data_IF_116054669831
#
_entry.id   IF_116054669831
#
_cell.length_a   1.000
_cell.length_b   1.000
_cell.length_c   1.000
_cell.angle_alpha   90.00
_cell.angle_beta   90.00
_cell.angle_gamma   90.00
#
_symmetry.space_group_name_H-M   'P 1'
#
loop_
_entity.id
_entity.type
_entity.pdbx_description
1 polymer ?
#
# COMPACT_ATOMS: atom_id res chain seq x y z
N UNK A 1 -15.14 -28.42 -4.65
CA UNK A 1 -16.19 -28.00 -5.40
C UNK A 1 -16.49 -26.49 -5.98
N UNK A 2 -16.16 -25.83 -7.31
CA UNK A 2 -15.54 -24.91 -7.83
C UNK A 2 -17.05 -23.85 -7.82
N UNK A 3 -17.47 -23.86 -6.89
CA UNK A 3 -18.27 -22.34 -7.21
C UNK A 3 -17.51 -21.06 -8.07
N UNK A 4 -17.42 -21.21 -9.25
CA UNK A 4 -17.41 -20.33 -10.14
C UNK A 4 -18.61 -19.31 -10.12
N UNK A 5 -18.34 -17.98 -9.50
CA UNK A 5 -19.33 -16.57 -9.76
C UNK A 5 -18.93 -15.84 -10.47
N UNK A 6 -19.04 -15.85 -11.58
CA UNK A 6 -18.99 -14.91 -12.88
C UNK A 6 -19.98 -13.40 -12.42
N UNK A 7 -19.10 -12.42 -12.52
CA UNK A 7 -19.50 -10.94 -12.24
C UNK A 7 -19.42 -10.64 -13.20
N UNK A 8 -20.51 -10.14 -14.00
CA UNK A 8 -20.35 -9.23 -15.13
C UNK A 8 -20.90 -7.79 -14.81
N UNK A 9 -19.72 -6.94 -14.74
CA UNK A 9 -19.77 -5.71 -14.95
C UNK A 9 -19.43 -5.31 -16.18
N UNK A 10 -20.11 -4.12 -16.92
CA UNK A 10 -19.91 -3.62 -17.82
C UNK A 10 -18.50 -3.68 -18.66
N UNK A 11 -18.06 -4.53 -19.53
CA UNK A 11 -16.91 -4.54 -20.07
C UNK A 11 -16.07 -5.24 -19.10
N UNK A 12 -15.79 -5.86 -17.66
CA UNK A 12 -14.65 -6.42 -17.70
C UNK A 12 -15.19 -7.91 -16.77
N UNK A 13 -14.94 -8.52 -17.10
CA UNK A 13 -15.03 -10.29 -16.30
C UNK A 13 -14.09 -10.56 -14.95
N UNK A 14 -14.28 -10.38 -14.21
CA UNK A 14 -14.18 -10.54 -12.72
C UNK A 14 -14.16 -12.10 -12.72
N UNK A 15 -13.15 -13.15 -12.26
CA UNK A 15 -12.95 -14.36 -11.81
C UNK A 15 -13.00 -14.54 -9.93
N UNK A 16 -13.96 -14.72 -8.90
CA UNK A 16 -13.84 -14.99 -7.83
C UNK A 16 -13.57 -16.30 -7.35
N UNK A 17 -12.39 -16.46 -6.52
CA UNK A 17 -12.32 -17.75 -5.73
C UNK A 17 -12.52 -17.52 -4.31
N UNK A 18 -13.22 -18.20 -3.80
CA UNK A 18 -13.32 -17.87 -2.13
C UNK A 18 -12.89 -19.61 -1.84
N UNK A 19 -11.79 -18.96 -0.43
CA UNK A 19 -11.27 -20.54 -0.34
C UNK A 19 -11.17 -19.93 1.23
N UNK A 20 -11.77 -21.05 2.27
CA UNK A 20 -11.13 -20.17 3.86
C UNK A 20 -9.83 -21.10 3.89
N UNK A 21 -8.94 -20.89 4.12
CA UNK A 21 -7.75 -21.43 3.84
C UNK A 21 -6.82 -20.60 5.55
N UNK A 22 -5.92 -21.84 6.50
CA UNK A 22 -5.17 -21.40 7.50
C UNK A 22 -3.88 -20.43 6.73
N UNK A 23 -3.70 -19.47 7.27
CA UNK A 23 -2.39 -18.64 6.65
C UNK A 23 -1.34 -19.55 6.41
N UNK A 24 -0.91 -20.80 6.66
CA UNK A 24 0.26 -21.93 6.13
C UNK A 24 -0.07 -22.25 4.72
N UNK A 25 -1.35 -22.65 4.69
CA UNK A 25 -1.80 -23.32 3.77
C UNK A 25 -1.75 -22.10 2.55
N UNK A 26 -2.46 -20.74 3.01
CA UNK A 26 -2.32 -20.10 2.17
C UNK A 26 -0.55 -19.25 1.23
N UNK A 27 0.47 -19.14 2.75
CA UNK A 27 1.79 -19.33 1.81
C UNK A 27 2.62 -20.39 1.09
N UNK A 28 2.06 -21.48 1.39
CA UNK A 28 2.52 -22.43 1.00
C UNK A 28 2.38 -22.71 -0.58
N UNK A 29 1.06 -21.85 -1.08
CA UNK A 29 0.01 -22.07 -2.15
C UNK A 29 0.54 -20.98 -3.17
N UNK A 30 1.24 -19.76 -2.10
CA UNK A 30 1.74 -18.51 -2.78
C UNK A 30 2.79 -18.70 -3.21
N UNK A 31 3.46 -19.74 -2.94
CA UNK A 31 5.13 -20.21 -2.82
C UNK A 31 5.81 -20.25 -3.75
N UNK A 32 6.25 -19.78 -4.36
CA UNK A 32 7.58 -19.57 -5.25
C UNK A 32 8.45 -18.26 -5.18
N UNK A 33 7.51 -17.46 -5.40
CA UNK A 33 8.85 -15.97 -5.63
C UNK A 33 8.84 -15.33 -4.44
N UNK A 34 8.28 -15.30 -3.47
CA UNK A 34 7.93 -14.69 -2.49
C UNK A 34 8.87 -15.51 -1.58
N UNK A 35 8.72 -16.66 -0.91
CA UNK A 35 9.10 -17.47 -0.19
C UNK A 35 10.59 -17.61 -0.48
N UNK A 36 10.80 -17.72 -2.55
CA UNK A 36 12.54 -17.77 -2.69
C UNK A 36 12.84 -16.46 -2.53
N UNK A 37 12.45 -14.88 -2.37
CA UNK A 37 12.73 -13.71 -1.57
C UNK A 37 13.25 -13.91 -0.76
N UNK A 38 12.12 -14.17 0.16
CA UNK A 38 12.55 -14.40 1.86
C UNK A 38 14.04 -15.43 1.86
N UNK A 39 13.86 -16.49 1.54
CA UNK A 39 15.12 -17.45 1.62
C UNK A 39 16.37 -17.00 1.21
N UNK A 40 16.45 -15.96 0.16
CA UNK A 40 17.59 -15.37 -0.36
C UNK A 40 18.36 -14.30 0.63
N UNK A 41 17.08 -13.59 1.40
CA UNK A 41 17.44 -12.39 2.08
C UNK A 41 17.77 -13.33 3.48
N UNK A 42 17.96 -14.31 3.59
CA UNK A 42 18.35 -14.71 4.99
C UNK A 42 17.32 -15.05 6.13
N UNK A 43 15.78 -14.51 5.52
CA UNK A 43 14.79 -14.96 6.27
C UNK A 43 14.23 -16.41 5.88
N UNK A 44 14.54 -17.14 7.45
CA UNK A 44 13.71 -18.94 6.84
C UNK A 44 12.16 -18.03 6.89
N UNK A 45 11.33 -19.00 6.44
CA UNK A 45 10.28 -18.92 6.63
C UNK A 45 9.17 -19.01 7.94
N UNK A 46 9.73 -19.65 8.55
CA UNK A 46 9.53 -19.51 10.48
C UNK A 46 9.62 -18.30 10.76
N UNK A 47 11.13 -17.73 10.97
CA UNK A 47 11.44 -16.40 10.97
C UNK A 47 10.32 -14.87 10.90
N UNK A 48 9.87 -15.15 9.23
CA UNK A 48 8.77 -14.78 8.95
C UNK A 48 7.70 -14.76 9.81
N UNK A 49 6.99 -16.15 10.04
CA UNK A 49 6.06 -16.19 10.95
C UNK A 49 5.89 -16.24 12.08
N UNK A 50 7.24 -16.32 12.49
CA UNK A 50 7.46 -15.90 14.30
C UNK A 50 7.85 -14.86 14.74
N UNK A 51 8.08 -13.67 13.74
CA UNK A 51 9.19 -12.69 14.43
C UNK A 51 10.02 -12.10 14.96
N UNK A 52 10.58 -13.63 14.47
CA UNK A 52 12.02 -13.67 15.36
C UNK A 52 12.81 -12.50 15.13
N UNK A 53 13.77 -11.64 15.83
CA UNK A 53 14.35 -10.93 15.79
C UNK A 53 15.70 -11.99 16.84
N UNK A 54 15.19 -12.75 17.35
CA UNK A 54 16.23 -13.34 18.39
C UNK A 54 16.11 -14.46 18.46
N UNK A 55 16.96 -15.77 17.95
CA UNK A 55 17.18 -17.21 18.13
C UNK A 55 17.00 -18.02 19.53
N UNK A 56 15.85 -17.29 20.52
CA UNK A 56 15.92 -17.93 21.75
C UNK A 56 13.87 -17.39 22.28
N UNK A 57 13.33 -17.36 21.28
CA UNK A 57 12.25 -16.97 22.02
C UNK A 57 10.98 -18.05 21.70
N UNK A 58 11.30 -19.04 20.43
CA UNK A 58 10.34 -19.59 20.36
C UNK A 58 9.75 -20.70 20.51
N UNK A 59 10.02 -21.07 22.33
CA UNK A 59 9.13 -22.39 22.66
C UNK A 59 8.04 -21.73 22.97
N UNK A 60 7.54 -20.86 23.12
CA UNK A 60 6.45 -20.49 23.93
C UNK A 60 4.85 -20.12 23.06
N UNK A 61 5.27 -20.26 21.79
CA UNK A 61 4.15 -19.26 20.72
C UNK A 61 3.17 -20.35 20.47
N UNK A 62 2.14 -20.26 21.02
CA UNK A 62 0.55 -20.58 20.39
C UNK A 62 0.33 -20.15 19.40
N UNK A 63 0.49 -21.19 18.09
CA UNK A 63 -0.20 -20.36 17.03
C UNK A 63 -1.50 -20.63 17.16
N UNK A 64 -2.45 -19.52 16.90
CA UNK A 64 -3.62 -19.44 16.73
C UNK A 64 -3.98 -20.09 15.31
N UNK A 65 -4.58 -20.87 15.08
CA UNK A 65 -4.86 -21.55 13.59
C UNK A 65 -6.41 -20.85 13.47
N UNK A 66 -6.47 -19.35 13.11
CA UNK A 66 -7.44 -18.88 12.68
C UNK A 66 -7.58 -19.04 11.61
N UNK A 67 -8.93 -19.66 10.43
CA UNK A 67 -8.96 -19.66 9.24
C UNK A 67 -9.55 -18.13 8.71
N UNK A 68 -8.54 -17.84 8.05
CA UNK A 68 -8.40 -16.36 7.51
C UNK A 68 -9.40 -16.51 6.03
N UNK A 69 -10.36 -15.88 5.73
CA UNK A 69 -11.08 -15.96 4.60
C UNK A 69 -10.07 -15.08 3.15
N UNK A 70 -9.79 -15.86 1.92
CA UNK A 70 -9.11 -14.98 0.83
C UNK A 70 -9.65 -15.36 -0.13
N UNK A 71 -10.02 -14.08 -0.67
CA UNK A 71 -10.40 -13.84 -2.52
C UNK A 71 -9.73 -13.52 -2.79
N UNK A 72 -9.70 -14.29 -4.07
CA UNK A 72 -8.77 -14.55 -5.26
C UNK A 72 -9.16 -13.51 -6.48
N UNK A 73 -8.92 -12.34 -7.04
CA UNK A 73 -9.37 -11.78 -7.53
C UNK A 73 -8.75 -11.82 -9.11
N UNK A 74 -9.01 -12.21 -10.37
CA UNK A 74 -8.37 -12.17 -11.33
C UNK A 74 -9.01 -10.75 -12.31
N UNK A 75 -8.36 -10.08 -13.07
CA UNK A 75 -8.76 -8.86 -13.41
C UNK A 75 -8.87 -10.00 -15.21
N UNK A 76 -9.46 -10.04 -15.77
CA UNK A 76 -9.76 -9.98 -17.55
C UNK A 76 -8.75 -8.98 -18.25
N UNK A 77 -8.27 -8.08 -17.78
CA UNK A 77 -7.60 -7.09 -18.52
C UNK A 77 -7.01 -6.39 -17.30
N UNK A 78 -5.57 -6.43 -17.53
CA UNK A 78 -4.73 -5.06 -17.03
C UNK A 78 -5.11 -3.62 -17.61
N UNK A 79 -5.94 -2.93 -16.30
CA UNK A 79 -6.11 -1.42 -16.43
C UNK A 79 -5.11 -0.89 -15.52
N UNK A 80 -4.39 -1.68 -15.02
CA UNK A 80 -3.62 -0.68 -13.55
C UNK A 80 -4.00 -0.63 -12.35
N UNK A 81 -3.20 0.04 -11.41
CA UNK A 81 -3.37 -0.28 -9.94
C UNK A 81 -4.59 0.29 -9.84
N UNK A 82 -5.08 1.52 -9.79
CA UNK A 82 -6.05 2.16 -9.92
C UNK A 82 -7.69 1.35 -9.68
N UNK A 83 -7.38 0.78 -10.97
CA UNK A 83 -8.82 -0.41 -11.47
C UNK A 83 -8.92 -1.28 -10.10
N UNK A 84 -7.78 -2.29 -9.75
CA UNK A 84 -7.40 -3.36 -8.41
C UNK A 84 -8.05 -2.35 -7.48
N UNK A 85 -7.58 -1.49 -7.24
CA UNK A 85 -8.14 -0.53 -5.77
C UNK A 85 -9.85 -0.54 -6.14
N UNK A 86 -10.05 0.21 -7.60
CA UNK A 86 -11.61 0.20 -7.55
C UNK A 86 -12.34 -0.78 -7.32
N UNK A 87 -12.21 -2.05 -7.57
CA UNK A 87 -12.58 -3.50 -7.18
C UNK A 87 -12.45 -3.85 -5.91
N UNK A 88 -11.53 -3.23 -5.45
CA UNK A 88 -11.40 -3.65 -3.83
C UNK A 88 -12.05 -3.11 -2.73
N UNK A 89 -12.65 -1.80 -3.26
CA UNK A 89 -13.19 -0.41 -2.62
C UNK A 89 -14.63 -0.96 -2.74
N UNK A 90 -14.67 -0.49 -4.12
CA UNK A 90 -15.96 -0.41 -4.71
C UNK A 90 -16.85 -1.42 -4.38
N UNK A 91 -16.02 -2.65 -4.96
CA UNK A 91 -16.84 -4.31 -4.69
C UNK A 91 -16.40 -4.78 -3.89
N UNK A 92 -15.61 -5.23 -2.53
CA UNK A 92 -15.22 -6.15 -1.31
C UNK A 92 -15.78 -4.81 -0.35
N UNK A 93 -14.93 -4.02 0.04
CA UNK A 93 -15.40 -2.63 1.34
C UNK A 93 -16.69 -2.31 1.26
N UNK A 94 -17.19 -2.07 0.26
CA UNK A 94 -18.83 -1.36 0.59
C UNK A 94 -19.74 -2.28 0.65
N UNK A 95 -19.66 -3.65 0.40
CA UNK A 95 -20.52 -4.84 0.53
C UNK A 95 -20.17 -4.80 1.91
N UNK A 96 -19.07 -5.34 2.19
CA UNK A 96 -18.73 -5.98 3.49
C UNK A 96 -18.56 -5.25 4.63
N UNK A 97 -18.49 -3.58 4.51
CA UNK A 97 -18.76 -2.67 5.46
C UNK A 97 -17.41 -2.60 7.01
N UNK A 98 -15.87 -2.69 6.18
CA UNK A 98 -15.06 -3.15 7.04
C UNK A 98 -15.16 -1.96 7.88
N UNK A 99 -14.57 -2.14 9.18
CA UNK A 99 -13.50 -1.34 9.89
C UNK A 99 -12.56 -0.23 9.39
N UNK A 100 -11.73 -1.55 8.93
CA UNK A 100 -10.33 -0.87 8.46
C UNK A 100 -10.14 -1.50 7.00
N UNK A 101 -9.70 -0.78 6.25
CA UNK A 101 -9.43 -1.28 4.77
C UNK A 101 -7.64 -1.04 4.84
N UNK A 102 -7.07 -2.17 4.72
CA UNK A 102 -5.47 -2.11 4.01
C UNK A 102 -4.92 -2.12 3.18
N UNK A 103 -4.32 -1.33 2.26
CA UNK A 103 -3.71 -1.74 1.09
C UNK A 103 -1.92 -2.17 1.24
N UNK A 104 -1.82 -2.66 0.80
CA UNK A 104 -0.42 -3.33 0.45
C UNK A 104 0.21 -3.25 -1.20
N UNK A 105 1.16 -2.80 -1.35
CA UNK A 105 1.84 -3.10 -2.74
C UNK A 105 2.19 -4.71 -2.98
N UNK A 106 2.07 -4.94 -4.29
CA UNK A 106 2.94 -6.52 -4.83
C UNK A 106 4.43 -5.97 -4.25
N UNK A 107 4.85 -7.08 -3.47
CA UNK A 107 6.74 -6.78 -3.36
C UNK A 107 6.34 -6.04 -2.27
N UNK A 108 5.59 -5.67 -1.34
CA UNK A 108 6.15 -5.20 0.13
C UNK A 108 5.28 -6.29 1.11
N UNK A 109 6.20 -6.09 1.81
CA UNK A 109 6.09 -7.33 2.85
C UNK A 109 5.78 -6.31 4.88
N UNK A 110 5.28 -6.88 4.94
CA UNK A 110 4.83 -6.08 6.40
C UNK A 110 5.82 -7.19 7.58
N UNK A 111 6.10 -6.23 8.49
CA UNK A 111 7.07 -7.27 9.63
C UNK A 111 5.82 -7.64 10.48
N UNK A 112 6.18 -8.37 11.40
CA UNK A 112 5.20 -9.06 12.32
C UNK A 112 4.62 -8.13 13.41
N UNK A 113 3.28 -8.23 13.79
CA UNK A 113 3.02 -7.27 14.72
C UNK A 113 2.40 -5.46 13.67
N UNK A 114 2.99 -5.63 12.52
CA UNK A 114 3.13 -3.96 11.72
C UNK A 114 1.74 -3.66 11.32
N UNK A 115 0.74 -4.65 11.05
CA UNK A 115 -0.54 -4.31 10.39
C UNK A 115 -1.76 -4.36 11.85
N UNK A 116 -1.65 -5.25 13.10
CA UNK A 116 -1.80 -4.93 14.11
C UNK A 116 -1.71 -4.06 14.66
N UNK A 117 -0.43 -3.24 14.98
CA UNK A 117 0.08 -2.25 15.52
C UNK A 117 -0.70 -1.37 14.79
N UNK A 118 -0.71 -1.13 13.81
CA UNK A 118 -2.00 0.05 12.50
C UNK A 118 -3.05 0.35 13.13
N UNK A 119 -4.08 -0.81 13.55
CA UNK A 119 -5.31 -1.06 14.20
C UNK A 119 -5.24 -0.80 15.37
N UNK A 120 -4.66 -1.58 16.14
CA UNK A 120 -4.73 -0.91 17.81
C UNK A 120 -4.31 0.78 17.88
N UNK A 121 -3.82 1.26 17.25
CA UNK A 121 -3.52 2.51 17.41
C UNK A 121 -4.59 3.10 16.61
N UNK A 122 -5.54 3.15 15.54
CA UNK A 122 -6.55 3.69 15.09
C UNK A 122 -7.78 3.08 16.28
N UNK A 123 -7.24 2.04 17.06
CA UNK A 123 -8.42 1.72 17.56
C UNK A 123 -8.58 2.31 19.02
N UNK A 124 -7.28 2.88 19.34
CA UNK A 124 -7.04 3.83 20.55
C UNK A 124 -7.41 5.33 19.85
N UNK A 125 -7.08 5.47 18.76
CA UNK A 125 -7.16 7.39 18.55
C UNK A 125 -8.50 7.61 17.05
N UNK A 126 -9.79 7.22 17.47
CA UNK A 126 -11.05 7.56 17.33
C UNK A 126 -11.06 8.47 15.84
N UNK A 127 -10.43 9.52 16.18
CA UNK A 127 -10.48 11.19 15.25
C UNK A 127 -9.35 10.67 14.12
N UNK A 128 -8.34 9.77 14.00
CA UNK A 128 -7.68 9.48 12.81
C UNK A 128 -8.22 8.42 11.73
N UNK A 129 -8.26 9.35 10.60
CA UNK A 129 -8.79 8.52 9.24
C UNK A 129 -8.05 7.87 8.80
N UNK A 130 -6.78 7.80 8.71
CA UNK A 130 -5.68 6.80 7.91
C UNK A 130 -4.43 7.02 8.47
N UNK A 131 -3.71 5.59 8.54
CA UNK A 131 -2.19 6.17 9.09
C UNK A 131 -1.42 4.66 8.31
N UNK A 132 -0.47 5.00 8.57
CA UNK A 132 0.68 4.47 7.64
C UNK A 132 2.03 4.36 8.60
N UNK A 133 2.81 3.38 8.13
CA UNK A 133 4.07 2.91 8.79
C UNK A 133 5.52 3.36 8.33
N UNK A 134 6.11 2.70 8.70
CA UNK A 134 7.89 2.46 8.19
C UNK A 134 7.85 1.78 6.86
N UNK A 135 8.16 2.54 5.97
CA UNK A 135 8.62 1.62 4.78
C UNK A 135 10.07 1.78 4.47
N UNK A 136 10.22 0.48 4.64
CA UNK A 136 12.31 -0.13 5.13
C UNK A 136 12.81 -1.15 3.07
N UNK A 137 13.40 -0.35 2.64
CA UNK A 137 14.07 -0.92 1.66
C UNK A 137 14.69 -2.00 2.16
N UNK A 138 14.97 -3.28 1.54
CA UNK A 138 15.41 -4.77 1.54
C UNK A 138 16.81 -4.38 1.49
N UNK A 139 17.37 -4.37 2.11
CA UNK A 139 19.38 -4.53 1.87
C UNK A 139 19.79 -6.01 2.01
N UNK A 140 20.14 -6.32 0.67
CA UNK A 140 20.22 -7.52 0.53
C UNK A 140 21.74 -8.22 -0.21
N UNK A 141 22.68 -8.88 0.51
CA UNK A 141 24.06 -9.22 0.42
C UNK A 141 24.45 -9.74 -1.09
N UNK A 142 23.10 -10.21 -2.16
CA UNK A 142 22.76 -10.74 -3.88
C UNK A 142 21.56 -10.09 -4.11
N UNK A 143 22.13 -9.91 -5.32
CA UNK A 143 21.07 -9.45 -6.09
C UNK A 143 19.94 -10.47 -6.41
N UNK A 144 18.73 -10.59 -6.05
CA UNK A 144 17.49 -11.33 -6.13
C UNK A 144 17.33 -12.08 -7.40
N UNK A 145 17.58 -11.06 -8.41
CA UNK A 145 17.37 -11.35 -9.79
C UNK A 145 18.12 -12.51 -10.69
N UNK A 146 19.57 -12.50 -9.68
CA UNK A 146 20.78 -13.14 -10.35
C UNK A 146 21.31 -13.85 -9.42
N UNK A 147 21.45 -13.97 -8.57
CA UNK A 147 21.91 -14.71 -7.21
C UNK A 147 23.59 -14.22 -6.75
N UNK A 148 24.03 -13.33 -7.77
CA UNK A 148 25.17 -12.51 -7.66
C UNK A 148 25.56 -11.44 -6.42
N UNK A 149 26.51 -11.16 -6.03
CA UNK A 149 26.92 -9.98 -5.32
C UNK A 149 26.47 -8.71 -6.16
N UNK A 150 26.23 -7.84 -5.61
CA UNK A 150 25.94 -6.40 -5.77
C UNK A 150 27.33 -5.96 -6.75
N UNK A 151 27.32 -5.85 -7.64
CA UNK A 151 28.23 -4.37 -8.56
C UNK A 151 28.04 -2.94 -7.89
N UNK A 152 29.53 -2.59 -7.30
CA UNK A 152 29.22 -0.99 -6.54
C UNK A 152 28.23 -0.17 -7.02
N UNK A 153 28.15 0.09 -8.01
CA UNK A 153 26.95 1.07 -8.57
C UNK A 153 25.50 0.61 -8.19
N UNK A 154 25.32 -0.87 -8.18
CA UNK A 154 23.98 -1.38 -7.60
C UNK A 154 23.77 -0.93 -6.41
N UNK A 155 25.08 -1.78 -5.63
CA UNK A 155 25.35 -1.66 -4.18
C UNK A 155 24.71 0.18 -3.78
N UNK A 156 25.76 1.21 -4.07
CA UNK A 156 25.50 2.33 -4.33
C UNK A 156 24.19 2.81 -4.19
N UNK A 157 23.44 2.39 -5.10
CA UNK A 157 22.35 3.07 -5.62
C UNK A 157 21.30 2.14 -4.53
N UNK A 158 21.33 1.22 -3.94
CA UNK A 158 20.61 0.20 -2.92
C UNK A 158 20.36 1.16 -1.88
N UNK A 159 22.01 1.21 -1.26
CA UNK A 159 22.01 2.40 0.05
C UNK A 159 21.30 3.60 -0.31
N UNK A 160 21.41 4.48 -1.11
CA UNK A 160 21.38 5.92 -1.19
C UNK A 160 19.47 5.98 -1.48
N UNK A 161 18.84 4.65 -1.99
CA UNK A 161 17.23 4.41 -1.77
C UNK A 161 17.18 4.06 0.21
N UNK A 162 17.81 3.31 0.28
CA UNK A 162 17.72 2.93 1.89
C UNK A 162 17.53 4.35 2.75
N UNK A 163 18.52 5.00 2.71
CA UNK A 163 18.77 6.38 3.25
C UNK A 163 17.67 7.67 2.92
N UNK A 164 17.03 7.39 1.68
CA UNK A 164 16.21 8.09 1.53
C UNK A 164 14.93 8.35 1.69
N UNK A 165 14.14 6.54 2.22
CA UNK A 165 13.03 5.85 2.97
C UNK A 165 13.22 6.05 3.85
N UNK A 166 14.72 5.99 4.94
CA UNK A 166 14.64 6.34 6.39
C UNK A 166 14.58 7.94 6.12
N UNK A 167 15.02 8.90 5.63
CA UNK A 167 15.09 9.85 5.70
C UNK A 167 12.92 10.45 5.86
N UNK A 168 12.62 10.01 4.90
CA UNK A 168 11.20 10.15 4.10
C UNK A 168 10.62 9.60 5.47
N UNK A 169 10.62 9.03 6.22
CA UNK A 169 10.11 8.48 7.33
C UNK A 169 10.09 8.50 8.76
N UNK A 170 11.32 9.34 9.29
CA UNK A 170 11.67 9.50 10.63
C UNK A 170 11.80 11.22 10.63
N UNK A 171 12.06 11.91 9.50
CA UNK A 171 11.84 13.09 9.34
C UNK A 171 10.63 14.02 8.62
N UNK A 172 10.26 13.20 7.59
CA UNK A 172 9.26 13.95 6.37
C UNK A 172 7.59 13.42 7.68
N UNK A 173 7.40 12.52 7.61
CA UNK A 173 6.21 11.86 7.77
C UNK A 173 5.96 11.53 9.74
N UNK A 174 7.39 11.87 10.05
CA UNK A 174 7.20 12.32 11.63
C UNK A 174 6.77 13.16 12.12
N UNK A 175 7.47 14.42 11.43
CA UNK A 175 7.32 16.07 11.17
C UNK A 175 5.39 16.51 11.03
N UNK A 176 5.23 15.81 10.14
CA UNK A 176 4.05 15.86 9.69
C UNK A 176 2.68 15.52 9.88
N UNK A 177 3.23 14.01 10.63
CA UNK A 177 2.16 13.59 11.72
C UNK A 177 1.81 14.18 12.42
N UNK A 178 3.09 15.24 13.47
CA UNK A 178 2.37 15.98 14.58
C UNK A 178 1.17 16.99 14.58
N UNK A 179 0.97 17.17 13.10
CA UNK A 179 0.33 18.56 12.66
C UNK A 179 -0.60 17.82 11.93
N UNK A 180 -1.18 16.49 12.27
CA UNK A 180 -2.08 16.13 11.62
C UNK A 180 -2.44 14.95 9.84
N UNK A 181 -1.62 15.19 9.76
CA UNK A 181 -1.58 14.77 8.60
C UNK A 181 0.12 14.32 8.12
N UNK A 182 0.17 13.73 6.68
CA UNK A 182 1.29 12.95 6.25
C UNK A 182 0.88 12.83 4.89
N UNK A 183 1.56 14.05 3.86
CA UNK A 183 1.67 14.22 2.48
C UNK A 183 1.28 13.14 1.61
N UNK A 184 1.82 11.81 1.81
CA UNK A 184 1.91 10.59 1.16
C UNK A 184 1.60 9.35 2.10
N UNK A 185 0.33 9.02 1.98
CA UNK A 185 -0.40 7.72 2.00
C UNK A 185 0.06 6.71 1.52
N UNK A 186 1.35 6.00 1.29
CA UNK A 186 1.72 4.89 0.36
C UNK A 186 0.96 3.74 0.24
N UNK A 187 0.66 3.78 -1.25
CA UNK A 187 0.25 2.41 -1.79
C UNK A 187 0.45 0.63 -1.00
N UNK A 188 2.15 1.15 -0.56
CA UNK A 188 2.67 0.03 -0.54
C UNK A 188 2.23 -0.39 1.01
N UNK A 189 1.97 0.76 2.04
CA UNK A 189 1.93 0.22 3.41
C UNK A 189 0.84 1.44 3.93
N UNK A 190 -0.93 1.15 3.86
CA UNK A 190 -1.52 2.19 4.43
C UNK A 190 -2.86 1.33 5.07
N UNK A 191 -3.15 1.95 6.21
CA UNK A 191 -4.70 1.58 6.23
C UNK A 191 -5.07 2.73 6.34
N UNK A 192 -6.64 2.60 6.34
CA UNK A 192 -7.86 3.32 6.55
C UNK A 192 -8.89 3.34 6.60
N UNK A 193 -9.52 4.06 7.66
CA UNK A 193 -10.91 3.75 8.51
C UNK A 193 -11.73 4.02 7.49
N UNK A 194 -12.70 2.64 7.22
CA UNK A 194 -13.61 3.02 5.71
C UNK A 194 -14.40 4.06 6.26
N UNK A 195 -15.28 4.29 7.33
CA UNK A 195 -16.04 5.34 7.61
C UNK A 195 -15.35 6.87 7.13
N UNK A 196 -14.18 7.06 6.91
CA UNK A 196 -13.63 8.00 7.00
C UNK A 196 -13.32 8.09 5.20
N UNK A 197 -12.96 7.29 4.65
CA UNK A 197 -12.64 7.17 2.99
C UNK A 197 -14.05 7.11 2.32
N UNK A 198 -15.09 6.19 2.63
CA UNK A 198 -16.30 6.26 2.26
C UNK A 198 -17.11 7.12 1.49
N UNK A 199 -17.02 7.11 0.44
CA UNK A 199 -17.57 8.82 -0.19
C UNK A 199 -16.85 9.79 -1.21
N UNK A 200 -16.66 11.05 -0.48
CA UNK A 200 -16.11 11.80 -1.27
C UNK A 200 -14.23 11.85 -1.31
N UNK A 201 -13.94 11.31 -0.93
CA UNK A 201 -12.59 10.85 -0.63
C UNK A 201 -11.97 9.72 -1.57
N UNK A 202 -13.12 8.53 -1.47
CA UNK A 202 -12.55 7.51 -2.23
C UNK A 202 -13.34 7.66 -3.82
N UNK A 203 -13.95 8.34 -4.16
CA UNK A 203 -14.83 9.23 -5.25
C UNK A 203 -13.37 9.71 -5.79
N UNK A 204 -12.91 10.92 -5.15
CA UNK A 204 -11.88 11.07 -6.20
C UNK A 204 -10.79 10.74 -6.17
N UNK A 205 -10.19 9.80 -5.72
CA UNK A 205 -9.32 9.12 -5.54
C UNK A 205 -9.42 7.77 -6.73
N UNK A 206 -10.62 7.52 -6.98
CA UNK A 206 -10.82 6.81 -8.00
C UNK A 206 -11.30 7.05 -9.39
N UNK A 207 -11.39 8.72 -9.60
CA UNK A 207 -10.76 9.17 -10.45
C UNK A 207 -9.99 8.58 -11.54
N UNK A 208 -8.86 8.29 -11.21
CA UNK A 208 -7.79 7.84 -11.80
C UNK A 208 -8.31 6.92 -12.66
N UNK A 209 -9.75 5.72 -12.03
CA UNK A 209 -9.67 4.72 -12.92
C UNK A 209 -10.23 4.78 -14.17
N UNK A 210 -9.96 4.11 -15.62
CA UNK A 210 -10.30 4.47 -16.78
C UNK A 210 -11.41 5.23 -17.12
N UNK A 211 -12.36 4.44 -16.78
CA UNK A 211 -13.69 5.00 -17.10
C UNK A 211 -14.28 5.81 -16.39
N UNK A 212 -13.70 6.47 -15.11
CA UNK A 212 -14.37 7.56 -14.33
C UNK A 212 -13.37 8.95 -15.31
N UNK A 213 -12.27 8.34 -15.72
CA UNK A 213 -11.26 9.22 -16.25
C UNK A 213 -11.46 9.89 -17.87
N UNK A 214 -12.38 8.68 -18.70
CA UNK A 214 -12.86 9.11 -19.73
C UNK A 214 -14.30 10.37 -19.73
N UNK A 215 -14.85 10.32 -18.54
CA UNK A 215 -15.94 11.25 -18.25
C UNK A 215 -15.59 13.10 -17.94
N UNK A 216 -14.01 12.79 -17.65
CA UNK A 216 -13.17 14.29 -16.79
C UNK A 216 -13.28 15.31 -18.43
N UNK A 217 -14.07 15.75 -18.69
CA UNK A 217 -14.20 16.81 -19.91
C UNK A 217 -13.26 18.09 -19.57
N UNK A 218 -13.17 18.04 -18.29
CA UNK A 218 -12.67 19.48 -17.69
C UNK A 218 -11.39 19.58 -17.75
N UNK A 219 -10.75 18.54 -17.53
CA UNK A 219 -9.11 18.65 -17.71
C UNK A 219 -8.37 18.45 -18.67
N UNK A 220 -7.35 19.02 -18.86
CA UNK A 220 -6.51 19.51 -19.44
C UNK A 220 -5.86 18.01 -20.17
N UNK A 221 -5.60 17.37 -21.52
CA UNK A 221 -4.89 15.86 -21.63
C UNK A 221 -3.53 15.69 -20.77
N UNK A 222 -2.57 16.59 -20.75
CA UNK A 222 -1.61 16.42 -19.82
C UNK A 222 -2.27 16.31 -18.32
N UNK A 223 -2.60 17.27 -17.55
CA UNK A 223 -3.12 16.70 -16.38
C UNK A 223 -3.65 15.59 -16.15
N UNK A 224 -4.90 15.32 -16.88
CA UNK A 224 -5.50 13.76 -17.06
C UNK A 224 -4.46 12.66 -16.96
N UNK A 225 -3.30 12.83 -18.13
CA UNK A 225 -2.27 12.03 -18.09
C UNK A 225 -1.05 11.96 -16.73
N UNK A 226 -0.65 12.71 -16.07
CA UNK A 226 0.12 13.22 -14.84
C UNK A 226 -0.72 12.80 -13.63
N UNK A 227 -2.00 13.44 -13.13
CA UNK A 227 -2.03 13.98 -11.55
C UNK A 227 -2.84 12.35 -10.95
N UNK A 228 -2.83 11.56 -11.56
CA UNK A 228 -3.23 9.86 -10.65
C UNK A 228 -1.73 9.33 -10.92
N UNK A 229 -0.85 9.57 -11.43
CA UNK A 229 0.28 8.50 -11.55
C UNK A 229 0.58 8.94 -10.05
N UNK A 230 0.25 9.81 -8.87
CA UNK A 230 0.48 9.50 -7.98
C UNK A 230 -0.62 9.38 -6.81
N UNK A 231 -1.21 8.78 -6.80
CA UNK A 231 -2.97 8.63 -6.41
C UNK A 231 -2.94 8.42 -4.29
N UNK A 232 -1.51 8.18 -4.30
CA UNK A 232 -1.49 8.00 -2.88
C UNK A 232 -1.15 10.00 -2.34
N UNK A 233 -1.14 10.62 -3.38
CA UNK A 233 -0.85 12.04 -2.71
C UNK A 233 -1.64 12.77 -3.11
N UNK A 234 -3.15 12.09 -3.32
CA UNK A 234 -4.37 12.79 -3.75
C UNK A 234 -5.38 12.46 -2.58
N UNK A 235 -5.21 11.24 -2.07
CA UNK A 235 -6.26 10.27 -0.84
C UNK A 235 -6.07 11.21 0.66
N UNK A 236 -4.84 11.85 1.10
CA UNK A 236 -4.60 13.04 2.22
C UNK A 236 -5.68 13.60 2.24
N UNK A 237 -5.33 14.43 1.18
CA UNK A 237 -6.05 15.58 1.36
C UNK A 237 -7.65 15.32 1.35
N UNK A 238 -7.73 14.76 0.78
CA UNK A 238 -9.54 14.59 0.58
C UNK A 238 -10.19 14.25 2.11
N UNK A 239 -9.14 13.13 2.48
CA UNK A 239 -9.47 12.99 4.16
C UNK A 239 -9.61 13.81 4.93
N UNK A 240 -8.53 14.74 4.84
CA UNK A 240 -8.47 16.20 5.45
C UNK A 240 -9.84 16.96 5.16
N UNK A 241 -9.85 17.27 3.89
CA UNK A 241 -11.00 18.15 4.01
C UNK A 241 -12.64 17.41 3.69
N UNK A 242 -13.07 15.87 4.29
CA UNK A 242 -14.23 15.60 4.53
C UNK A 242 -14.84 15.87 5.68
N UNK A 243 -15.94 15.89 5.99
CA UNK A 243 -16.90 15.75 7.00
C UNK A 243 -15.78 14.73 7.95
N UNK A 244 -16.14 15.22 9.55
CA UNK A 244 -15.62 14.12 10.53
C UNK A 244 -14.56 14.63 11.40
N UNK A 245 -14.04 16.02 11.03
CA UNK A 245 -12.25 16.39 11.31
C UNK A 245 -11.67 15.66 11.61
N UNK A 246 -10.84 14.79 10.51
CA UNK A 246 -10.18 13.35 10.61
C UNK A 246 -8.59 14.09 10.52
N UNK A 247 -7.74 13.53 10.97
CA UNK A 247 -6.53 13.24 10.84
C UNK A 247 -6.05 11.81 10.44
N UNK A 248 -4.34 12.21 10.32
CA UNK A 248 -3.62 11.30 9.58
C UNK A 248 -2.41 10.98 10.16
N UNK A 249 -1.81 9.66 10.39
CA UNK A 249 -0.83 9.58 11.12
C UNK A 249 0.14 8.47 11.27
N UNK A 250 1.61 8.78 11.39
CA UNK A 250 2.49 8.42 11.57
C UNK A 250 2.50 7.44 12.35
N UNK A 251 2.37 5.86 12.45
CA UNK A 251 2.75 4.54 13.44
C UNK A 251 3.90 4.40 13.36
N UNK A 252 4.87 4.85 14.46
CA UNK A 252 6.36 4.14 14.63
C UNK A 252 6.12 2.64 15.35
N UNK A 253 7.41 1.97 14.42
CA UNK A 253 7.41 0.46 14.75
C UNK A 253 6.56 -0.28 13.78
N UNK A 254 5.87 0.34 13.58
CA UNK A 254 4.70 -0.48 12.54
C UNK A 254 5.46 -0.59 10.96
N UNK A 255 6.25 -1.47 10.48
CA UNK A 255 7.07 -1.80 9.87
C UNK A 255 6.64 -2.47 8.66
N UNK A 256 7.31 -1.86 7.11
CA UNK A 256 7.02 -2.64 6.03
C UNK A 256 8.20 -3.04 4.66
N UNK A 257 8.68 -4.17 4.33
CA UNK A 257 9.96 -4.27 3.62
C UNK A 257 9.83 -4.01 1.68
N UNK A 258 10.26 -3.32 1.22
CA UNK A 258 10.05 -3.19 -0.01
C UNK A 258 10.94 -3.70 -1.04
N UNK A 259 10.76 -3.93 -2.12
CA UNK A 259 12.06 -4.09 -2.84
C UNK A 259 12.56 -2.77 -3.86
N UNK A 260 13.36 -2.38 -3.73
CA UNK A 260 13.40 -1.24 -4.53
C UNK A 260 14.32 -1.56 -5.71
N UNK A 261 14.23 -0.69 -7.29
CA UNK A 261 15.05 -0.99 -7.94
C UNK A 261 16.69 -0.98 -8.30
N UNK A 262 16.99 -2.05 -8.56
CA UNK A 262 18.52 -2.03 -8.68
C UNK A 262 19.30 -1.42 -9.82
N UNK A 263 18.21 -1.03 -10.95
CA UNK A 263 19.17 -0.71 -11.76
C UNK A 263 18.52 0.95 -11.77
N UNK A 264 19.66 1.49 -12.49
CA UNK A 264 19.60 3.32 -12.46
C UNK A 264 18.69 3.79 -13.22
N UNK A 265 17.93 2.62 -14.76
CA UNK A 265 16.98 2.70 -15.32
C UNK A 265 15.96 3.01 -15.10
N UNK A 266 15.62 1.91 -14.44
CA UNK A 266 14.67 1.15 -13.43
C UNK A 266 13.87 2.64 -12.36
N UNK A 267 15.11 3.24 -11.96
CA UNK A 267 14.80 3.86 -10.89
C UNK A 267 14.29 5.42 -11.83
N UNK A 268 14.95 5.66 -12.58
CA UNK A 268 14.61 6.98 -13.00
C UNK A 268 13.26 7.04 -13.96
N UNK A 269 12.76 5.76 -14.00
CA UNK A 269 11.74 5.72 -14.79
C UNK A 269 10.43 5.36 -13.39
N UNK A 270 10.75 5.36 -12.60
CA UNK A 270 10.20 4.95 -11.44
C UNK A 270 10.01 6.84 -10.69
N UNK A 271 10.53 7.37 -10.55
CA UNK A 271 10.78 8.39 -10.30
C UNK A 271 10.14 9.57 -11.13
N UNK A 272 10.69 9.50 -12.42
CA UNK A 272 10.01 10.41 -13.31
C UNK A 272 7.79 10.49 -12.86
N UNK A 273 7.81 9.25 -13.20
CA UNK A 273 6.01 9.18 -12.93
C UNK A 273 5.96 9.82 -11.34
N UNK A 274 6.64 9.53 -10.20
CA UNK A 274 6.59 9.94 -8.83
C UNK A 274 6.75 11.89 -8.60
N UNK A 275 8.01 12.30 -9.62
CA UNK A 275 7.82 13.29 -9.15
C UNK A 275 7.12 14.29 -10.84
N UNK A 276 6.12 13.60 -11.80
CA UNK A 276 5.42 14.07 -12.02
C UNK A 276 4.06 13.94 -11.70
N UNK A 277 3.70 13.24 -11.12
CA UNK A 277 2.54 12.64 -10.67
C UNK A 277 2.43 13.52 -9.16
N UNK A 278 3.25 13.90 -8.11
CA UNK A 278 3.69 14.90 -7.00
C UNK A 278 3.31 16.45 -7.78
N UNK A 279 3.64 16.79 -8.72
CA UNK A 279 3.76 18.05 -9.40
C UNK A 279 2.04 18.62 -9.26
N UNK A 280 1.50 17.57 -10.26
CA UNK A 280 -0.10 17.65 -10.46
C UNK A 280 -0.63 18.02 -9.82
N UNK A 281 -0.74 16.90 -8.41
CA UNK A 281 -1.12 16.60 -7.25
C UNK A 281 -0.63 18.01 -6.13
N UNK A 282 0.23 18.55 -6.23
CA UNK A 282 0.23 19.98 -5.64
C UNK A 282 -0.26 20.31 -6.34
N UNK A 283 -0.23 20.68 -7.54
CA UNK A 283 -0.97 22.12 -7.96
C UNK A 283 -3.11 21.68 -7.74
N UNK A 284 -3.19 20.35 -7.42
CA UNK A 284 -4.48 20.20 -6.86
C UNK A 284 -4.74 20.61 -5.32
N UNK A 285 -3.76 20.10 -4.85
CA UNK A 285 -3.92 20.93 -3.33
C UNK A 285 -4.18 22.31 -3.22
N UNK A 286 -3.53 22.64 -4.03
CA UNK A 286 -2.80 24.53 -3.93
C UNK A 286 -4.33 24.71 -4.30
N UNK A 287 -4.97 24.42 -5.25
CA UNK A 287 -6.48 24.83 -6.06
C UNK A 287 -7.44 24.56 -5.14
N UNK A 288 -7.43 23.50 -3.99
CA UNK A 288 -7.95 23.14 -3.04
C UNK A 288 -7.41 23.22 -2.02
N UNK A 289 -6.92 24.12 -1.40
CA UNK A 289 -6.43 24.04 -0.24
C UNK A 289 -7.37 25.18 1.07
N UNK A 290 -8.17 25.90 0.03
CA UNK A 290 -9.61 26.53 1.22
C UNK A 290 -10.36 25.38 1.64
N UNK A 291 -10.55 24.11 1.02
CA UNK A 291 -11.51 23.31 1.84
C UNK A 291 -10.96 22.69 3.00
N UNK A 292 -9.96 23.03 3.31
CA UNK A 292 -8.75 22.40 4.81
C UNK A 292 -8.43 23.65 5.52
N UNK A 293 -8.24 24.56 4.98
CA UNK A 293 -8.21 26.14 5.78
C UNK A 293 -9.36 27.07 6.33
N UNK A 294 -10.65 26.60 5.76
CA UNK A 294 -12.06 26.67 6.71
C UNK A 294 -12.42 25.77 7.59
N UNK A 295 -11.83 24.98 7.92
CA UNK A 295 -12.55 24.10 9.05
C UNK A 295 -12.02 24.02 10.17
#
# INVERSE_FOLDING_TARGET
MNDKKRVYGANNVAHWFTKAMTFPQWMAWFDTKTARRLRINGYSYDDFLLGSSRKGDVKNRVFCHIPMPIHFVIKHRNQGKIESHKWFFKGFCEYMQPEYAQIIDWGSVPLWNSISRIVKYLDKHKQIGAATGEIEVILTEKNPETGTEYSIPESMLLRAQYFEYKAATYIDKAMESVFGFVSVLPGAFSTFRWKCINGAPLNEFLKGAKDEFAMQEKLTPCTKANMFLAEDRIMWLEILACEGNWTISYVPGAKCLTDPPISLIRLIRQRRRWYNGSLFATFHVIKNLRKVMWK
#
